data_IF_526935572109
#
_entry.id   IF_526935572109
#
_cell.length_a   1.000
_cell.length_b   1.000
_cell.length_c   1.000
_cell.angle_alpha   90.00
_cell.angle_beta   90.00
_cell.angle_gamma   90.00
#
_symmetry.space_group_name_H-M   'P 1'
#
loop_
_entity.id
_entity.type
_entity.pdbx_description
1 polymer ?
#
# COMPACT_ATOMS: atom_id res chain seq x y z
N UNK A 1 -13.49 -56.99 -0.97
CA UNK A 1 -12.60 -55.96 -0.77
C UNK A 1 -12.13 -55.01 -1.79
N UNK A 2 -12.67 -53.80 -1.65
CA UNK A 2 -12.20 -52.84 -2.32
C UNK A 2 -10.70 -52.37 -2.42
N UNK A 3 -10.04 -52.73 -3.75
CA UNK A 3 -8.82 -51.55 -3.56
C UNK A 3 -8.97 -50.33 -4.45
N UNK A 4 -9.07 -49.35 -3.54
CA UNK A 4 -9.15 -48.43 -3.93
C UNK A 4 -7.34 -47.44 -3.66
N UNK A 5 -6.63 -48.63 -4.84
CA UNK A 5 -5.41 -48.16 -5.04
C UNK A 5 -5.44 -46.85 -6.28
N UNK A 6 -5.52 -45.73 -5.79
CA UNK A 6 -5.25 -44.46 -6.51
C UNK A 6 -3.85 -44.65 -7.14
N UNK A 7 -3.43 -45.02 -8.09
CA UNK A 7 -2.32 -44.90 -8.92
C UNK A 7 -1.76 -43.89 -9.32
N UNK A 8 -1.30 -42.75 -8.22
CA UNK A 8 -0.43 -41.23 -8.48
C UNK A 8 0.96 -41.46 -8.01
N UNK A 9 1.48 -41.25 -9.00
CA UNK A 9 3.09 -41.04 -8.91
C UNK A 9 3.38 -40.13 -8.03
N UNK A 10 4.42 -39.99 -7.11
CA UNK A 10 4.68 -38.92 -5.87
C UNK A 10 4.61 -37.48 -6.76
N UNK A 11 5.59 -37.98 -7.93
CA UNK A 11 5.62 -36.34 -8.98
C UNK A 11 3.96 -35.59 -9.12
N UNK A 12 3.15 -36.87 -9.41
CA UNK A 12 1.72 -36.01 -9.76
C UNK A 12 1.16 -35.63 -8.75
N UNK A 13 1.60 -35.86 -7.54
CA UNK A 13 0.76 -35.51 -6.17
C UNK A 13 1.19 -34.66 -6.06
N UNK A 14 2.75 -33.90 -5.81
CA UNK A 14 3.79 -33.10 -5.70
C UNK A 14 3.39 -31.57 -6.53
N UNK A 15 3.11 -32.04 -7.86
CA UNK A 15 2.50 -31.38 -8.86
C UNK A 15 1.38 -30.81 -8.50
N UNK A 16 0.42 -31.34 -8.38
CA UNK A 16 -1.06 -30.66 -7.78
C UNK A 16 -0.76 -30.50 -6.68
N UNK A 17 -0.54 -30.71 -5.24
CA UNK A 17 -0.47 -30.12 -4.21
C UNK A 17 0.16 -28.79 -4.29
N UNK A 18 1.48 -28.42 -5.44
CA UNK A 18 1.95 -27.22 -5.42
C UNK A 18 1.18 -26.63 -6.37
N UNK A 19 -0.14 -26.75 -7.36
CA UNK A 19 -1.14 -25.88 -8.51
C UNK A 19 -1.96 -25.57 -7.43
N UNK A 20 -2.76 -26.74 -6.40
CA UNK A 20 -3.72 -25.97 -5.77
C UNK A 20 -3.56 -25.35 -4.52
N UNK A 21 -2.19 -25.46 -3.93
CA UNK A 21 -1.64 -24.40 -3.11
C UNK A 21 -1.47 -23.01 -3.43
N UNK A 22 -0.66 -22.59 -4.40
CA UNK A 22 -0.52 -21.80 -5.50
C UNK A 22 -2.14 -20.54 -5.73
N UNK A 23 -3.21 -22.22 -6.22
CA UNK A 23 -3.85 -21.03 -6.58
C UNK A 23 -5.17 -20.80 -5.49
N UNK A 24 -4.67 -21.49 -4.14
CA UNK A 24 -5.38 -21.22 -3.37
C UNK A 24 -4.77 -19.87 -2.50
N UNK A 25 -3.64 -19.88 -2.42
CA UNK A 25 -2.90 -18.88 -2.11
C UNK A 25 -3.42 -17.12 -3.33
N UNK A 26 -3.83 -17.57 -4.81
CA UNK A 26 -3.80 -16.74 -5.32
C UNK A 26 -5.50 -16.17 -5.01
N UNK A 27 -6.28 -17.01 -4.65
CA UNK A 27 -7.78 -16.79 -4.44
C UNK A 27 -7.78 -16.08 -3.05
N UNK A 28 -6.99 -16.51 -2.14
CA UNK A 28 -6.59 -16.09 -0.72
C UNK A 28 -6.50 -14.39 -1.21
N UNK A 29 -5.40 -14.00 -1.65
CA UNK A 29 -5.11 -12.89 -2.63
C UNK A 29 -6.42 -11.99 -2.99
N UNK A 30 -6.79 -12.39 -4.03
CA UNK A 30 -8.66 -11.90 -4.95
C UNK A 30 -9.03 -11.82 -3.36
N UNK A 31 -9.95 -12.85 -2.82
CA UNK A 31 -10.41 -12.32 -1.89
C UNK A 31 -10.07 -11.36 -0.93
N UNK A 32 -9.46 -10.89 -0.60
CA UNK A 32 -8.76 -9.83 0.33
C UNK A 32 -8.82 -8.72 -0.07
N UNK A 33 -8.19 -8.23 -1.80
CA UNK A 33 -8.33 -7.43 -2.79
C UNK A 33 -9.87 -6.80 -3.13
N UNK A 34 -10.52 -8.12 -3.52
CA UNK A 34 -12.32 -7.66 -4.13
C UNK A 34 -12.50 -7.14 -2.51
N UNK A 35 -12.61 -7.69 -1.30
CA UNK A 35 -12.84 -7.05 -0.26
C UNK A 35 -12.82 -5.18 -0.28
N UNK A 36 -11.59 -5.21 -0.25
CA UNK A 36 -11.17 -3.41 -0.25
C UNK A 36 -11.52 -2.86 -1.13
N UNK A 37 -12.02 -3.75 -2.68
CA UNK A 37 -13.17 -3.13 -3.82
C UNK A 37 -13.89 -2.47 -4.09
N UNK A 38 -14.95 -3.93 -3.20
CA UNK A 38 -15.99 -3.84 -3.15
C UNK A 38 -16.44 -2.87 -2.04
N UNK A 39 -15.60 -2.12 -0.85
CA UNK A 39 -15.68 -1.41 0.87
C UNK A 39 -15.67 0.24 -0.92
N UNK A 40 -14.58 0.25 -1.41
CA UNK A 40 -14.55 1.27 -2.33
C UNK A 40 -15.35 1.56 -2.86
N UNK A 41 -15.99 0.75 -3.81
CA UNK A 41 -17.49 0.85 -4.53
C UNK A 41 -18.43 1.35 -3.79
N UNK A 42 -18.54 0.91 -2.32
CA UNK A 42 -19.90 1.35 -1.55
C UNK A 42 -19.67 2.66 -1.28
N UNK A 43 -18.39 3.28 -1.59
CA UNK A 43 -18.16 4.52 -0.34
C UNK A 43 -19.17 5.37 -0.85
N UNK A 44 -19.40 6.43 -0.15
CA UNK A 44 -19.89 7.56 -0.45
C UNK A 44 -19.21 8.81 -0.67
N UNK A 45 -19.63 9.08 -2.18
CA UNK A 45 -18.24 10.19 -2.38
C UNK A 45 -18.78 11.12 -2.37
N UNK A 46 -18.01 12.32 -1.47
CA UNK A 46 -18.48 13.46 -0.60
C UNK A 46 -18.20 14.45 -1.15
N UNK A 47 -18.44 15.79 -1.81
CA UNK A 47 -16.98 16.85 -1.98
C UNK A 47 -17.01 17.70 -0.66
N UNK A 48 -15.97 18.09 -0.55
CA UNK A 48 -15.63 19.14 0.80
C UNK A 48 -16.35 20.73 0.13
N UNK A 49 -17.27 20.73 0.47
CA UNK A 49 -18.44 21.77 0.20
C UNK A 49 -19.16 22.48 1.85
N UNK A 50 -19.80 23.42 1.53
CA UNK A 50 -20.42 23.95 2.79
C UNK A 50 -21.50 22.70 3.62
N UNK A 51 -22.00 22.51 2.53
CA UNK A 51 -23.67 21.45 2.45
C UNK A 51 -22.77 19.97 3.53
N UNK A 52 -21.99 19.78 3.93
CA UNK A 52 -21.39 18.98 4.08
C UNK A 52 -21.33 18.95 5.71
N UNK A 53 -21.53 19.80 6.40
CA UNK A 53 -21.93 20.03 8.07
C UNK A 53 -23.34 19.53 7.90
N UNK A 54 -24.32 20.08 7.41
CA UNK A 54 -25.73 19.87 6.54
C UNK A 54 -26.02 18.68 6.88
N UNK A 55 -25.39 18.23 5.95
CA UNK A 55 -25.36 16.69 5.63
C UNK A 55 -25.16 15.33 6.69
N UNK A 56 -24.02 15.94 7.25
CA UNK A 56 -23.69 15.21 8.52
C UNK A 56 -24.40 15.26 10.02
N UNK A 57 -25.20 16.39 9.85
CA UNK A 57 -26.14 16.47 11.14
C UNK A 57 -27.18 15.78 11.28
N UNK A 58 -27.65 15.51 9.65
CA UNK A 58 -28.85 14.85 9.55
C UNK A 58 -28.57 13.10 9.50
N UNK A 59 -27.49 13.14 9.37
CA UNK A 59 -27.05 11.79 9.37
C UNK A 59 -26.73 11.10 10.80
N UNK A 60 -27.45 9.69 11.15
CA UNK A 60 -27.70 9.30 12.77
C UNK A 60 -26.11 9.49 13.14
N UNK A 61 -26.56 9.72 14.42
CA UNK A 61 -24.90 9.88 14.84
C UNK A 61 -23.81 10.66 14.51
N UNK A 62 -24.25 11.49 13.43
CA UNK A 62 -23.10 12.70 12.82
C UNK A 62 -22.03 12.71 12.41
N UNK A 63 -22.52 11.10 11.77
CA UNK A 63 -21.44 9.89 11.78
C UNK A 63 -21.43 9.78 9.98
N UNK A 64 -20.47 9.31 8.95
CA UNK A 64 -20.49 8.56 8.07
C UNK A 64 -19.41 7.18 8.34
N UNK A 65 -19.54 6.43 7.88
CA UNK A 65 -18.45 4.79 8.12
C UNK A 65 -17.31 5.06 7.36
N UNK A 66 -17.85 5.00 6.07
CA UNK A 66 -16.73 5.03 4.85
C UNK A 66 -17.46 5.89 3.78
N UNK A 67 -16.76 7.05 3.91
CA UNK A 67 -16.82 8.13 2.97
C UNK A 67 -15.47 8.38 2.54
N UNK A 68 -15.61 9.15 1.13
CA UNK A 68 -14.26 9.66 0.05
C UNK A 68 -14.54 11.03 -0.01
N UNK A 69 -13.12 11.81 0.83
CA UNK A 69 -12.95 13.63 0.34
C UNK A 69 -12.13 13.43 -0.50
N UNK A 70 -12.23 14.51 -1.01
CA UNK A 70 -11.12 15.20 -1.57
C UNK A 70 -10.31 16.34 -1.37
N UNK A 71 -9.28 16.70 -1.21
CA UNK A 71 -9.09 18.32 -0.71
C UNK A 71 -7.60 18.48 -0.95
N UNK A 72 -7.43 19.95 -0.51
CA UNK A 72 -5.50 20.11 -0.82
C UNK A 72 -4.87 20.26 0.61
N UNK A 73 -4.24 19.92 0.45
CA UNK A 73 -3.58 19.80 1.92
C UNK A 73 -2.95 21.22 2.60
N UNK A 74 -3.33 21.23 3.79
CA UNK A 74 -3.22 22.55 4.85
C UNK A 74 -2.41 22.07 5.93
N UNK A 75 -1.69 22.96 6.32
CA UNK A 75 -1.40 22.91 8.16
C UNK A 75 -1.82 23.06 9.04
N UNK A 76 -2.22 22.19 10.17
CA UNK A 76 -3.03 23.31 11.13
C UNK A 76 -1.59 23.64 12.30
N UNK A 77 -1.41 24.39 11.96
CA UNK A 77 0.09 25.54 12.98
C UNK A 77 1.46 25.18 12.00
N UNK A 78 2.85 25.65 12.38
CA UNK A 78 3.79 24.98 11.45
C UNK A 78 4.11 24.36 10.98
N UNK A 79 4.61 24.03 9.80
CA UNK A 79 4.49 22.98 8.60
C UNK A 79 5.80 22.43 9.15
N UNK A 80 5.62 21.16 8.32
CA UNK A 80 7.54 20.96 8.65
C UNK A 80 8.23 21.04 7.32
N UNK A 81 9.30 20.85 7.37
CA UNK A 81 10.66 22.00 6.22
C UNK A 81 11.39 20.55 5.96
N UNK A 82 11.78 20.51 4.84
CA UNK A 82 12.97 19.41 4.17
C UNK A 82 13.85 19.70 5.03
N UNK A 83 14.49 18.40 5.18
CA UNK A 83 16.47 18.90 5.39
C UNK A 83 17.17 19.12 4.46
N UNK A 84 16.82 18.85 2.93
CA UNK A 84 17.50 19.25 1.87
C UNK A 84 16.90 20.27 1.26
N UNK A 85 15.93 21.05 1.32
CA UNK A 85 15.41 22.57 0.69
C UNK A 85 14.68 22.77 1.51
N UNK A 86 15.15 24.14 1.78
CA UNK A 86 14.40 25.02 3.07
C UNK A 86 13.25 25.52 2.41
N UNK A 87 13.00 25.70 1.35
CA UNK A 87 11.46 26.34 0.29
C UNK A 87 10.73 25.36 0.41
N UNK A 88 10.62 23.82 0.77
CA UNK A 88 10.23 22.95 0.60
C UNK A 88 9.08 22.42 1.82
N UNK A 89 7.94 22.86 2.43
CA UNK A 89 7.26 22.47 3.70
C UNK A 89 6.45 21.40 3.19
N UNK A 90 5.68 20.43 4.09
CA UNK A 90 4.70 19.65 3.81
C UNK A 90 4.35 19.47 5.79
N UNK A 91 3.10 18.18 5.73
CA UNK A 91 2.52 17.71 6.81
C UNK A 91 2.98 16.43 7.03
N UNK A 92 3.39 16.13 6.20
CA UNK A 92 4.29 14.63 6.65
C UNK A 92 5.53 14.57 6.02
N UNK A 93 6.39 14.07 7.15
CA UNK A 93 7.68 14.13 6.57
C UNK A 93 8.51 12.40 6.97
N UNK A 94 9.08 11.79 5.58
CA UNK A 94 9.87 10.24 6.08
C UNK A 94 11.09 10.42 5.26
N UNK A 95 12.44 10.55 6.30
CA UNK A 95 13.54 10.41 6.18
C UNK A 95 13.93 8.46 6.52
N UNK A 96 13.78 7.91 5.14
CA UNK A 96 14.70 6.53 5.31
C UNK A 96 15.83 6.37 4.89
N UNK A 97 16.98 5.81 5.75
CA UNK A 97 18.41 5.13 5.64
C UNK A 97 18.04 3.47 5.04
N UNK A 98 18.35 3.14 4.21
CA UNK A 98 18.42 1.91 3.30
C UNK A 98 19.97 1.46 3.19
N UNK A 99 20.34 0.45 3.08
CA UNK A 99 21.54 -0.18 2.60
C UNK A 99 21.52 -0.98 1.09
N UNK A 100 21.55 -0.74 0.19
CA UNK A 100 21.18 -1.22 -0.94
C UNK A 100 22.45 -3.02 -1.09
N UNK A 101 21.90 -3.54 -0.63
CA UNK A 101 22.54 -5.18 -1.26
C UNK A 101 22.69 -5.12 -2.53
N UNK A 102 23.30 -4.91 -3.26
CA UNK A 102 23.38 -5.46 -4.97
C UNK A 102 24.80 -6.96 -4.78
N UNK A 103 24.30 -8.42 -4.43
CA UNK A 103 24.95 -9.38 -4.22
C UNK A 103 24.19 -10.27 -4.96
N UNK A 104 24.62 -11.54 -5.54
CA UNK A 104 24.13 -12.83 -5.76
C UNK A 104 22.50 -13.17 -4.74
N UNK A 105 22.49 -12.80 -3.50
CA UNK A 105 21.23 -13.09 -2.86
C UNK A 105 20.10 -11.96 -3.13
N UNK A 106 20.43 -10.52 -3.88
CA UNK A 106 19.32 -9.88 -4.17
C UNK A 106 18.99 -10.12 -5.37
N UNK A 107 19.36 -11.11 -6.60
CA UNK A 107 18.71 -11.19 -7.58
C UNK A 107 17.78 -12.63 -7.00
N UNK A 108 17.72 -13.41 -6.11
CA UNK A 108 17.06 -14.37 -5.36
C UNK A 108 15.72 -13.51 -4.60
N UNK A 109 15.96 -12.46 -3.79
CA UNK A 109 15.45 -11.41 -3.45
C UNK A 109 14.26 -10.43 -4.17
N UNK A 110 15.24 -10.37 -5.49
CA UNK A 110 14.13 -9.30 -5.95
C UNK A 110 13.03 -10.59 -6.87
N UNK A 111 13.47 -11.70 -6.63
CA UNK A 111 12.30 -12.71 -7.37
C UNK A 111 11.47 -13.19 -6.06
N UNK A 112 11.69 -13.86 -4.87
CA UNK A 112 11.44 -13.30 -3.96
C UNK A 112 11.08 -12.27 -3.27
N UNK A 113 10.14 -11.58 -3.80
CA UNK A 113 9.51 -9.74 -2.90
C UNK A 113 9.80 -10.04 -1.92
N UNK A 114 11.20 -10.10 -0.64
CA UNK A 114 11.22 -9.77 0.64
C UNK A 114 11.06 -8.64 0.83
N UNK A 115 10.24 -8.14 1.40
CA UNK A 115 10.30 -6.67 1.99
C UNK A 115 11.14 -6.07 2.32
N UNK A 116 11.58 -7.06 3.32
CA UNK A 116 13.18 -6.16 4.31
C UNK A 116 14.31 -5.94 2.92
N UNK A 117 14.19 -4.74 2.35
CA UNK A 117 15.10 -3.77 2.36
C UNK A 117 15.72 -3.22 4.03
N UNK A 118 16.96 -3.93 3.94
CA UNK A 118 17.91 -3.87 5.42
C UNK A 118 17.55 -2.19 5.74
N UNK A 119 16.83 -1.42 6.43
CA UNK A 119 16.24 0.05 6.57
C UNK A 119 16.93 0.28 7.90
N UNK A 120 18.42 0.84 8.04
CA UNK A 120 19.35 0.98 8.95
C UNK A 120 18.52 2.34 10.34
N UNK A 121 17.71 3.15 9.41
CA UNK A 121 17.58 4.16 9.83
C UNK A 121 15.90 4.56 9.28
N UNK A 122 14.89 4.38 9.96
CA UNK A 122 13.42 5.13 9.35
C UNK A 122 12.93 6.00 10.01
N UNK A 123 12.87 7.22 9.94
CA UNK A 123 12.15 8.64 10.61
C UNK A 123 11.01 9.15 9.86
N UNK A 124 9.94 8.68 10.64
CA UNK A 124 8.81 9.40 10.01
C UNK A 124 8.03 10.31 11.37
N UNK A 125 7.30 11.79 10.81
CA UNK A 125 7.04 12.80 11.43
C UNK A 125 5.98 13.52 10.91
N UNK A 126 4.53 13.49 11.78
CA UNK A 126 3.70 14.45 11.38
C UNK A 126 3.22 15.13 11.98
N UNK A 127 2.17 16.36 11.85
CA UNK A 127 2.13 17.56 12.17
C UNK A 127 0.31 17.63 11.79
N UNK A 128 -0.43 17.85 12.45
CA UNK A 128 -1.85 18.25 12.23
C UNK A 128 -1.97 19.04 11.38
N UNK A 129 -2.98 18.52 10.35
CA UNK A 129 -3.37 19.02 8.88
C UNK A 129 -4.47 18.76 8.85
N UNK A 130 -5.10 19.73 7.85
CA UNK A 130 -6.67 19.48 7.13
C UNK A 130 -6.66 19.54 5.72
N UNK A 131 -7.67 18.98 5.26
CA UNK A 131 -8.25 18.95 3.42
C UNK A 131 -8.96 19.99 3.47
N UNK A 132 -8.69 21.05 2.68
CA UNK A 132 -9.61 21.70 2.45
C UNK A 132 -10.01 21.96 0.78
N UNK A 133 -11.33 22.06 0.98
CA UNK A 133 -12.17 21.97 -0.11
C UNK A 133 -12.11 23.33 -1.10
N UNK A 134 -13.04 23.22 -2.22
CA UNK A 134 -12.81 24.28 -3.13
C UNK A 134 -14.23 25.61 -2.65
N UNK A 135 -14.24 25.31 -1.62
CA UNK A 135 -15.29 26.12 -1.01
C UNK A 135 -14.80 26.84 0.50
N UNK A 136 -13.52 26.32 0.93
CA UNK A 136 -12.75 26.75 2.46
C UNK A 136 -13.36 25.56 3.42
N UNK A 137 -14.46 24.87 3.34
CA UNK A 137 -14.29 24.06 4.05
C UNK A 137 -13.16 22.76 4.45
N UNK A 138 -13.13 22.93 5.84
CA UNK A 138 -11.77 21.76 5.99
C UNK A 138 -12.31 21.04 6.87
N UNK A 139 -11.63 19.85 6.25
CA UNK A 139 -11.36 18.44 7.42
C UNK A 139 -10.12 18.18 7.92
N UNK A 140 -10.46 18.41 9.16
CA UNK A 140 -9.31 17.64 10.11
C UNK A 140 -8.60 16.25 9.37
N UNK A 141 -8.08 15.68 9.40
CA UNK A 141 -7.21 14.46 9.21
C UNK A 141 -6.74 13.71 10.66
N UNK A 142 -7.13 12.78 11.11
CA UNK A 142 -6.45 12.11 12.20
C UNK A 142 -5.87 10.73 11.89
N UNK A 143 -4.61 10.76 12.45
CA UNK A 143 -3.96 9.46 12.46
C UNK A 143 -3.36 9.09 11.01
N UNK A 144 -2.72 9.82 10.31
CA UNK A 144 -2.64 9.39 9.18
C UNK A 144 -1.58 9.00 8.77
N UNK A 145 -0.26 8.37 9.68
CA UNK A 145 0.11 7.24 9.21
C UNK A 145 -0.35 5.91 9.49
N UNK A 146 -1.56 5.94 9.91
CA UNK A 146 -2.16 4.51 10.14
C UNK A 146 -2.92 4.30 8.57
N UNK A 147 -2.89 5.15 7.77
CA UNK A 147 -3.49 5.50 6.46
C UNK A 147 -2.98 4.71 5.11
N UNK A 148 -3.39 3.56 4.61
CA UNK A 148 -2.86 2.83 3.84
C UNK A 148 -2.71 3.64 2.50
N UNK A 149 -1.84 3.26 1.31
CA UNK A 149 -1.51 4.21 0.37
C UNK A 149 -1.48 5.50 0.33
N UNK A 150 -0.87 6.30 1.60
CA UNK A 150 -0.19 7.41 1.56
C UNK A 150 1.89 7.43 0.89
N UNK A 151 0.93 7.91 -0.74
CA UNK A 151 1.62 8.03 -1.49
C UNK A 151 2.42 9.38 -1.08
N UNK A 152 3.56 9.84 -0.99
CA UNK A 152 4.34 10.87 -0.56
C UNK A 152 5.26 11.36 -1.73
N UNK A 153 5.53 12.66 -1.87
CA UNK A 153 6.92 12.87 -3.05
C UNK A 153 7.91 12.65 -2.69
N UNK A 154 8.74 11.81 -3.42
CA UNK A 154 10.17 11.75 -3.54
C UNK A 154 10.73 13.76 -3.24
N UNK A 155 11.13 13.89 -2.64
CA UNK A 155 11.90 15.43 -2.47
C UNK A 155 13.19 15.01 -2.71
N UNK A 156 14.44 13.98 -2.54
CA UNK A 156 15.64 13.80 -2.78
C UNK A 156 16.00 12.39 -2.61
N UNK A 157 17.37 11.83 -3.01
CA UNK A 157 17.67 10.55 -2.98
C UNK A 157 19.42 10.73 -2.78
N UNK A 158 20.05 10.43 -2.34
CA UNK A 158 21.24 10.20 -2.23
C UNK A 158 22.20 9.10 -1.79
N UNK A 159 23.03 9.11 -2.39
CA UNK A 159 24.05 7.67 -2.08
C UNK A 159 24.54 8.19 -1.47
N UNK A 160 24.80 7.57 -0.57
CA UNK A 160 26.17 8.00 1.06
C UNK A 160 26.93 7.32 0.44
N UNK A 161 28.42 7.53 -0.15
CA UNK A 161 29.54 6.48 -0.28
C UNK A 161 30.33 5.87 0.59
N UNK A 162 29.87 5.30 1.56
CA UNK A 162 30.66 4.35 3.09
C UNK A 162 32.54 4.35 2.32
N UNK A 163 33.47 4.89 2.29
CA UNK A 163 34.57 4.16 1.60
C UNK A 163 35.23 3.61 2.82
N UNK A 164 34.78 2.19 2.77
CA UNK A 164 35.45 0.92 3.87
C UNK A 164 36.38 0.71 2.67
N UNK A 165 37.45 1.30 3.07
CA UNK A 165 38.83 1.00 2.58
C UNK A 165 39.33 -0.39 3.27
N UNK A 166 38.63 -1.64 2.14
CA UNK A 166 39.18 -2.69 2.56
C UNK A 166 39.03 -3.72 1.83
N UNK A 167 40.58 -4.06 0.50
CA UNK A 167 40.74 -5.40 -0.07
C UNK A 167 39.54 -6.02 -1.14
N UNK A 168 40.89 -5.46 -2.12
CA UNK A 168 39.80 -6.74 -3.66
C UNK A 168 39.73 -8.16 -3.32
N UNK A 169 40.39 -8.45 -2.07
CA UNK A 169 39.84 -9.71 -1.52
C UNK A 169 38.93 -10.24 -1.22
N UNK A 170 38.39 -9.44 -0.77
CA UNK A 170 36.47 -9.63 -0.11
C UNK A 170 35.19 -10.25 -0.95
N UNK A 171 35.63 -9.60 -2.50
CA UNK A 171 34.32 -10.00 -3.39
C UNK A 171 34.73 -11.43 -3.86
N UNK A 172 35.90 -11.83 -3.95
CA UNK A 172 35.60 -13.47 -3.76
C UNK A 172 34.98 -13.95 -3.08
N UNK A 173 35.33 -14.12 -2.05
CA UNK A 173 34.18 -14.80 -0.92
C UNK A 173 32.79 -14.38 -0.57
N UNK A 174 32.54 -13.12 -0.67
CA UNK A 174 31.42 -12.79 0.16
C UNK A 174 30.64 -12.27 -1.19
N UNK A 175 30.86 -12.19 -2.28
CA UNK A 175 29.82 -11.68 -4.14
C UNK A 175 28.79 -10.95 -3.47
N UNK A 176 29.33 -10.00 -2.46
CA UNK A 176 27.99 -8.95 -2.14
C UNK A 176 28.75 -7.43 -2.13
N UNK A 177 28.74 -7.13 -2.93
CA UNK A 177 29.03 -5.32 -3.03
C UNK A 177 28.05 -4.31 -2.63
N UNK A 178 28.36 -4.20 -1.23
CA UNK A 178 27.69 -3.28 -0.42
C UNK A 178 28.14 -1.50 -0.84
N UNK A 179 27.17 -1.12 -1.98
CA UNK A 179 27.33 0.16 -2.53
C UNK A 179 26.32 0.64 -1.63
N UNK A 180 26.94 1.92 -0.61
CA UNK A 180 26.52 3.29 -0.53
C UNK A 180 25.47 3.10 0.22
N UNK A 181 25.58 3.60 1.42
CA UNK A 181 23.98 3.82 2.19
C UNK A 181 23.13 4.76 1.56
N UNK A 182 22.08 4.49 1.09
CA UNK A 182 21.00 5.51 0.08
C UNK A 182 20.17 5.58 1.33
N UNK A 183 20.24 7.32 1.61
CA UNK A 183 19.42 8.06 1.89
C UNK A 183 18.05 8.67 1.06
N UNK A 184 16.98 8.37 1.06
CA UNK A 184 15.33 8.91 1.20
C UNK A 184 15.06 9.96 1.54
N UNK A 185 14.37 11.27 0.97
CA UNK A 185 13.23 11.97 1.84
C UNK A 185 12.35 11.89 1.45
N UNK A 186 11.17 11.97 1.65
CA UNK A 186 10.03 11.95 1.37
C UNK A 186 9.04 12.94 1.65
N UNK A 187 8.27 13.54 1.23
CA UNK A 187 7.09 14.29 1.98
C UNK A 187 5.87 14.42 1.44
N UNK A 188 4.83 14.59 2.44
CA UNK A 188 3.44 15.25 2.10
C UNK A 188 3.54 16.76 2.04
N UNK A 189 3.68 17.33 0.46
CA UNK A 189 3.44 18.67 0.60
C UNK A 189 2.39 19.71 0.41
N UNK A 190 2.03 20.57 1.47
CA UNK A 190 1.38 21.44 1.74
C UNK A 190 0.77 22.09 0.21
N UNK A 191 -0.25 22.33 -0.28
CA UNK A 191 -0.67 22.15 -1.28
C UNK A 191 -1.30 21.63 -2.32
N UNK A 192 -0.92 20.25 -2.06
CA UNK A 192 -0.74 18.64 -2.51
C UNK A 192 -2.29 18.46 -2.43
N UNK A 193 -2.91 17.65 -3.89
CA UNK A 193 -4.55 17.48 -3.56
C UNK A 193 -4.28 16.06 -3.38
N UNK A 194 -5.07 15.72 -1.94
CA UNK A 194 -5.49 14.02 -1.28
C UNK A 194 -6.58 13.89 -1.18
N UNK A 195 -6.96 12.65 -1.87
CA UNK A 195 -8.04 11.50 -1.38
C UNK A 195 -7.96 11.02 -0.54
N UNK A 196 -8.65 11.19 0.80
CA UNK A 196 -9.35 10.46 1.78
C UNK A 196 -10.08 9.82 2.02
N UNK A 197 -10.06 8.05 2.27
CA UNK A 197 -11.14 7.58 2.70
C UNK A 197 -11.10 6.65 4.10
N UNK A 198 -12.21 7.04 4.65
CA UNK A 198 -12.10 7.06 6.10
C UNK A 198 -13.73 7.07 6.27
N UNK A 199 -13.65 7.05 8.00
CA UNK A 199 -14.94 7.67 8.69
C UNK A 199 -14.41 9.50 8.56
N UNK A 200 -16.21 9.46 8.40
CA UNK A 200 -16.17 11.22 8.52
C UNK A 200 -17.09 11.02 9.45
N UNK A 201 -16.48 12.03 10.57
CA UNK A 201 -17.54 12.35 11.80
C UNK A 201 -17.66 13.93 12.27
N UNK A 202 -18.51 14.90 12.56
CA UNK A 202 -18.49 16.20 12.95
C UNK A 202 -18.14 16.26 14.64
N UNK A 203 -17.74 16.66 15.22
CA UNK A 203 -17.20 16.59 16.41
C UNK A 203 -18.24 18.01 16.96
N UNK A 204 -18.55 17.60 18.39
CA UNK A 204 -19.37 18.60 18.98
C UNK A 204 -18.85 20.24 18.87
N UNK A 205 -17.60 20.27 18.71
CA UNK A 205 -16.73 21.85 18.03
C UNK A 205 -17.65 22.33 17.20
N UNK A 206 -18.26 21.50 15.87
CA UNK A 206 -18.43 21.60 14.91
C UNK A 206 -17.63 21.51 14.07
N UNK A 207 -16.43 20.57 14.38
CA UNK A 207 -15.26 20.13 13.06
C UNK A 207 -15.43 18.96 12.40
N UNK A 208 -15.18 19.16 11.09
CA UNK A 208 -15.07 17.62 10.77
C UNK A 208 -13.48 17.13 10.51
N UNK A 209 -14.10 15.73 10.95
CA UNK A 209 -12.94 14.91 11.32
C UNK A 209 -12.95 13.79 10.46
N UNK A 210 -11.54 13.30 9.79
CA UNK A 210 -11.51 12.13 8.51
C UNK A 210 -10.66 11.27 9.55
N UNK A 211 -11.32 10.11 10.14
CA UNK A 211 -10.92 9.05 11.04
C UNK A 211 -10.59 8.03 10.68
N UNK A 212 -10.03 6.92 11.17
CA UNK A 212 -9.91 5.47 10.51
C UNK A 212 -11.01 5.05 11.03
N UNK A 213 -11.89 3.60 10.13
CA UNK A 213 -12.88 3.78 10.17
C UNK A 213 -13.06 2.08 11.04
N UNK A 214 -14.17 2.39 12.17
CA UNK A 214 -14.45 1.42 13.05
C UNK A 214 -14.92 0.25 12.48
N UNK A 215 -15.17 -0.32 11.53
CA UNK A 215 -15.81 -1.14 11.07
C UNK A 215 -14.75 -2.19 10.62
N UNK A 216 -13.27 -1.73 10.66
CA UNK A 216 -12.34 -2.10 10.36
C UNK A 216 -12.31 -2.44 8.83
N UNK A 217 -12.79 -1.20 8.04
CA UNK A 217 -12.46 -1.06 6.74
C UNK A 217 -11.47 -0.29 6.41
N UNK A 218 -10.48 -0.09 5.51
CA UNK A 218 -9.19 0.45 5.02
C UNK A 218 -9.10 1.74 5.16
N UNK A 219 -8.95 2.46 5.93
CA UNK A 219 -8.43 3.78 6.59
C UNK A 219 -7.42 4.08 4.92
N UNK A 220 -7.36 5.31 3.88
CA UNK A 220 -6.55 5.66 3.01
C UNK A 220 -6.55 6.88 2.62
N UNK A 221 -5.08 7.12 2.38
CA UNK A 221 -5.08 8.93 2.13
C UNK A 221 -4.17 8.63 1.14
N UNK A 222 -4.36 9.47 0.00
CA UNK A 222 -3.44 9.11 -1.13
C UNK A 222 -3.80 9.90 -2.07
N UNK A 223 -2.36 11.01 -2.77
CA UNK A 223 -2.31 11.49 -3.69
C UNK A 223 -2.96 11.44 -4.75
N UNK A 224 -3.10 10.04 -5.60
CA UNK A 224 -3.84 9.71 -6.46
C UNK A 224 -5.52 9.97 -6.32
N UNK A 225 -5.74 10.39 -7.69
CA UNK A 225 -7.77 10.61 -7.28
C UNK A 225 -8.45 9.52 -7.08
N UNK A 226 -9.67 9.69 -6.52
CA UNK A 226 -10.24 8.31 -6.30
C UNK A 226 -10.70 7.05 -7.43
N UNK A 227 -10.71 8.04 -8.66
CA UNK A 227 -10.79 7.24 -9.47
C UNK A 227 -9.88 5.82 -9.91
N UNK A 228 -8.82 6.39 -9.65
CA UNK A 228 -7.46 5.91 -10.18
C UNK A 228 -6.98 5.00 -8.91
N UNK A 229 -7.26 5.16 -7.91
CA UNK A 229 -7.19 4.36 -6.46
C UNK A 229 -8.26 2.75 -7.05
N UNK A 230 -9.52 3.36 -7.64
CA UNK A 230 -10.49 1.86 -7.60
C UNK A 230 -9.64 1.71 -8.27
N UNK A 231 -9.55 1.92 -10.04
CA UNK A 231 -8.92 1.46 -10.68
C UNK A 231 -7.94 0.16 -10.74
N UNK A 232 -7.16 0.95 -9.41
CA UNK A 232 -5.84 0.25 -9.07
C UNK A 232 -6.28 -1.19 -8.12
N UNK A 233 -6.99 -1.25 -7.65
CA UNK A 233 -7.73 -2.26 -6.77
C UNK A 233 -8.29 -3.26 -7.59
N UNK A 234 -9.61 -2.68 -8.28
CA UNK A 234 -9.93 -3.42 -9.33
C UNK A 234 -9.06 -4.20 -10.26
N UNK A 235 -8.18 -3.48 -10.97
CA UNK A 235 -6.85 -4.00 -11.58
C UNK A 235 -6.71 -5.28 -10.93
N UNK A 236 -6.02 -4.69 -9.81
CA UNK A 236 -5.26 -5.98 -8.78
C UNK A 236 -6.47 -7.27 -8.61
N UNK A 237 -7.34 -7.19 -8.24
CA UNK A 237 -8.69 -8.22 -8.30
C UNK A 237 -8.67 -8.88 -9.43
N UNK A 238 -8.80 -8.35 -10.23
CA UNK A 238 -9.21 -9.07 -11.98
C UNK A 238 -7.75 -10.26 -12.09
N UNK A 239 -6.24 -8.92 -11.69
CA UNK A 239 -5.26 -10.14 -11.88
C UNK A 239 -5.27 -11.16 -11.35
N UNK A 240 -5.38 -11.47 -9.91
CA UNK A 240 -5.35 -12.06 -8.93
C UNK A 240 -6.47 -13.37 -9.50
N UNK A 241 -7.65 -12.48 -9.60
CA UNK A 241 -8.77 -14.06 -10.31
C UNK A 241 -8.14 -14.79 -11.30
N UNK A 242 -7.16 -14.24 -12.63
CA UNK A 242 -6.75 -14.75 -13.78
C UNK A 242 -5.72 -15.71 -13.15
N UNK A 243 -4.80 -15.25 -12.04
CA UNK A 243 -3.70 -16.23 -11.92
C UNK A 243 -4.38 -17.38 -11.05
N UNK A 244 -5.63 -17.02 -9.98
CA UNK A 244 -6.10 -18.14 -9.51
C UNK A 244 -6.62 -19.05 -10.19
N UNK A 245 -7.33 -18.87 -11.38
CA UNK A 245 -7.60 -19.30 -12.95
C UNK A 245 -6.84 -20.39 -13.43
N UNK A 246 -5.72 -19.76 -13.75
CA UNK A 246 -4.87 -20.41 -15.00
C UNK A 246 -4.20 -21.09 -14.11
N UNK A 247 -3.74 -21.06 -12.81
CA UNK A 247 -2.73 -22.16 -12.10
C UNK A 247 -3.92 -22.98 -11.84
N UNK A 248 -5.33 -23.52 -11.45
CA UNK A 248 -5.67 -24.24 -11.70
C UNK A 248 -6.14 -25.45 -12.76
N UNK A 249 -6.52 -24.23 -14.33
CA UNK A 249 -6.16 -24.93 -15.51
C UNK A 249 -5.16 -25.70 -15.30
N UNK A 250 -3.44 -25.10 -15.30
CA UNK A 250 -2.53 -25.80 -15.89
C UNK A 250 -2.52 -26.91 -14.76
N UNK A 251 -3.29 -27.03 -13.47
CA UNK A 251 -2.86 -28.44 -12.94
C UNK A 251 -3.90 -29.43 -13.22
N UNK A 252 -4.78 -28.98 -13.80
CA UNK A 252 -5.85 -29.87 -14.58
C UNK A 252 -5.53 -30.54 -15.69
N UNK A 253 -5.15 -29.70 -16.08
CA UNK A 253 -4.43 -30.03 -18.29
C UNK A 253 -2.98 -31.15 -17.52
N UNK A 254 -1.87 -30.54 -16.89
CA UNK A 254 -0.91 -31.59 -16.50
C UNK A 254 -1.52 -33.11 -15.91
N UNK A 255 -2.97 -33.05 -15.22
CA UNK A 255 -3.21 -34.83 -14.81
C UNK A 255 -4.05 -34.91 -16.36
N UNK A 256 -4.60 -34.19 -17.17
CA UNK A 256 -5.16 -34.55 -18.22
C UNK A 256 -4.25 -35.26 -19.24
N UNK A 257 -3.09 -34.16 -19.74
CA UNK A 257 -2.17 -35.11 -20.42
C UNK A 257 -1.53 -36.47 -19.69
N UNK A 258 -0.89 -36.63 -18.42
CA UNK A 258 -0.32 -37.52 -18.06
C UNK A 258 -1.21 -39.07 -17.89
N UNK A 259 -2.56 -38.43 -17.81
CA UNK A 259 -3.66 -39.51 -17.46
C UNK A 259 -4.29 -40.30 -19.17
N UNK A 260 -3.77 -39.64 -20.00
CA UNK A 260 -3.70 -39.83 -21.49
C UNK A 260 -2.55 -40.75 -22.28
N UNK A 261 -1.17 -40.25 -21.61
CA UNK A 261 -0.25 -41.16 -21.93
C UNK A 261 0.25 -42.68 -21.17
N UNK A 262 -0.64 -43.26 -20.40
CA UNK A 262 -0.90 -44.49 -19.75
C UNK A 262 -1.82 -45.03 -20.48
#
# INVERSE_FOLDING_TARGET
MAKFCLGFSLTEALCLGAGLAVSGLCYYMYRKKKKTADELDNASHINIDGNLKDTLEVTPGARLQYAVVEGVVEPVGEPLRSQCHEDIVGVVHKVEVTEPRLGLSSLYSALFKSHDKPVLHKQVTSVPFVLRGSDGTAVQVHCPLKASGLNMEMLYKRFLQVSHGFSVLGWYFSGVKSYSRLETEEMLRVGTRVTGVGQLTLDPDGTLNLRPPSDGSKYFLSMADYDTLRKQYSAATKAWKRFAVIFALAGAAALYLHGKLR
#
